data_IF_614527651095
#
_entry.id   IF_614527651095
#
_cell.length_a   1.000
_cell.length_b   1.000
_cell.length_c   1.000
_cell.angle_alpha   90.00
_cell.angle_beta   90.00
_cell.angle_gamma   90.00
#
_symmetry.space_group_name_H-M   'P 1'
#
loop_
_entity.id
_entity.type
_entity.pdbx_description
1 polymer ?
#
# COMPACT_ATOMS: atom_id res chain seq x y z
N UNK A 1 -21.36 9.47 -9.14
CA UNK A 1 -20.44 9.46 -8.39
C UNK A 1 -19.10 8.24 -8.51
N UNK A 2 -17.96 8.68 -7.96
CA UNK A 2 -17.23 7.92 -7.87
C UNK A 2 -17.37 6.68 -7.00
N UNK A 3 -16.69 5.87 -7.33
CA UNK A 3 -16.57 4.93 -6.72
C UNK A 3 -15.66 4.87 -5.59
N UNK A 4 -16.43 4.60 -4.11
CA UNK A 4 -15.50 4.36 -3.03
C UNK A 4 -13.85 3.85 -4.10
N UNK A 5 -12.72 4.28 -3.40
CA UNK A 5 -11.39 3.57 -3.42
C UNK A 5 -11.61 2.62 -2.49
N UNK A 6 -10.86 1.30 -3.14
CA UNK A 6 -10.44 0.33 -2.37
C UNK A 6 -9.44 0.83 -1.33
N UNK A 7 -9.40 0.48 -0.01
CA UNK A 7 -8.28 0.48 0.80
C UNK A 7 -7.74 -0.73 1.35
N UNK A 8 -6.69 -1.19 1.62
CA UNK A 8 -5.82 -2.14 1.95
C UNK A 8 -5.25 -2.00 2.80
N UNK A 9 -5.16 -3.02 3.98
CA UNK A 9 -4.97 -3.05 5.23
C UNK A 9 -3.00 -3.18 5.09
N UNK A 10 -2.08 -2.76 6.18
CA UNK A 10 -0.59 -2.83 5.67
C UNK A 10 -0.85 -4.62 5.46
N UNK A 11 -1.04 -5.20 6.19
CA UNK A 11 -1.19 -7.01 5.95
C UNK A 11 -1.32 -7.12 4.50
N UNK A 12 -2.16 -6.70 4.48
CA UNK A 12 -2.97 -7.56 2.66
C UNK A 12 -2.02 -6.38 1.96
N UNK A 13 -1.37 -5.42 1.87
CA UNK A 13 -0.56 -4.61 1.38
C UNK A 13 0.79 -5.61 1.07
N UNK A 14 1.60 -6.07 2.67
CA UNK A 14 2.97 -6.79 2.52
C UNK A 14 2.52 -8.44 2.14
N UNK A 15 1.41 -8.63 1.85
CA UNK A 15 0.83 -9.87 1.13
C UNK A 15 0.99 -9.85 -0.43
N UNK A 16 0.75 -8.75 -0.69
CA UNK A 16 0.38 -8.67 -2.55
C UNK A 16 2.06 -8.48 -2.65
N UNK A 17 3.06 -7.98 -1.86
CA UNK A 17 4.48 -7.70 -2.51
C UNK A 17 5.27 -8.76 -2.05
N UNK A 18 4.66 -9.78 -0.64
CA UNK A 18 5.40 -10.86 -0.60
C UNK A 18 6.88 -10.39 0.60
N UNK A 19 6.60 -9.31 1.61
CA UNK A 19 6.92 -8.76 2.38
C UNK A 19 6.49 -8.45 3.46
N UNK A 20 7.33 -8.59 4.27
CA UNK A 20 6.96 -7.90 6.22
C UNK A 20 5.82 -6.66 6.25
N UNK A 21 4.97 -6.56 7.06
CA UNK A 21 4.11 -5.40 6.80
C UNK A 21 4.68 -4.27 7.22
N UNK A 22 6.04 -4.34 8.25
CA UNK A 22 6.82 -3.21 8.70
C UNK A 22 7.83 -2.55 7.31
N UNK A 23 7.64 -3.64 6.32
CA UNK A 23 8.30 -2.99 5.12
C UNK A 23 7.54 -1.94 4.13
N UNK A 24 6.03 -2.22 4.25
CA UNK A 24 5.32 -1.28 4.11
C UNK A 24 4.89 -0.06 5.05
N UNK A 25 5.29 -0.14 6.04
CA UNK A 25 5.07 0.98 6.97
C UNK A 25 6.40 1.73 6.45
N UNK A 26 7.83 1.28 5.83
CA UNK A 26 8.83 2.03 5.60
C UNK A 26 8.57 2.60 4.45
N UNK A 27 8.09 1.77 3.39
CA UNK A 27 7.77 2.59 2.52
C UNK A 27 6.79 4.00 2.51
N UNK A 28 5.72 3.74 2.65
CA UNK A 28 4.79 4.71 3.16
C UNK A 28 5.92 5.59 4.08
N UNK A 29 6.73 5.66 4.71
CA UNK A 29 7.64 7.01 5.38
C UNK A 29 8.29 7.54 4.36
N UNK A 30 8.97 6.66 3.56
CA UNK A 30 9.82 7.24 2.60
C UNK A 30 9.12 7.66 1.19
N UNK A 31 7.63 7.93 1.77
CA UNK A 31 6.44 8.60 0.29
C UNK A 31 6.52 7.73 -0.79
N UNK A 32 6.99 6.44 -0.82
CA UNK A 32 6.26 5.62 -2.12
C UNK A 32 4.89 5.30 -1.77
N UNK A 33 4.34 5.57 -0.98
CA UNK A 33 2.78 5.10 -0.39
C UNK A 33 2.10 6.01 0.31
N UNK A 34 0.81 6.71 -0.31
CA UNK A 34 0.66 7.66 0.88
C UNK A 34 -0.36 6.53 2.00
N UNK A 35 -0.71 6.87 2.83
CA UNK A 35 -1.10 6.00 4.40
C UNK A 35 -2.77 6.67 4.40
N UNK A 36 -3.54 6.45 4.43
CA UNK A 36 -4.97 7.21 5.34
C UNK A 36 -5.14 6.89 6.54
N UNK A 37 -5.24 7.21 7.53
CA UNK A 37 -5.71 6.98 8.91
C UNK A 37 -7.69 6.63 8.52
N UNK A 38 -7.79 6.17 9.49
CA UNK A 38 -9.46 5.85 9.89
C UNK A 38 -9.34 6.29 10.76
N UNK A 39 -11.00 6.56 11.33
CA UNK A 39 -10.97 7.02 12.36
C UNK A 39 -10.83 6.65 13.71
N UNK A 40 -10.68 4.93 13.65
CA UNK A 40 -10.23 4.20 14.47
C UNK A 40 -8.02 4.36 14.52
N UNK A 41 -7.88 5.24 13.97
CA UNK A 41 -6.39 5.20 13.91
C UNK A 41 -5.24 4.11 12.93
N UNK A 42 -6.12 3.54 12.39
CA UNK A 42 -5.45 2.36 11.70
C UNK A 42 -4.96 2.88 10.38
N UNK A 43 -3.96 2.46 9.82
CA UNK A 43 -3.35 2.80 8.49
C UNK A 43 -4.10 1.73 7.28
N UNK A 44 -4.58 3.04 6.30
CA UNK A 44 -5.49 1.51 4.77
C UNK A 44 -4.48 2.82 4.15
N UNK A 45 -4.10 1.96 2.72
CA UNK A 45 -3.28 2.28 1.40
C UNK A 45 -4.22 2.10 0.32
N UNK A 46 -4.23 3.38 -0.56
CA UNK A 46 -5.16 2.85 -1.54
C UNK A 46 -4.40 2.00 -3.08
N UNK A 47 -5.35 1.22 -3.11
CA UNK A 47 -5.45 -0.18 -3.90
C UNK A 47 -4.74 0.30 -5.50
N UNK A 48 -5.31 1.67 -6.00
CA UNK A 48 -4.43 2.16 -6.81
C UNK A 48 -2.80 2.34 -6.79
N UNK A 49 -2.70 2.52 -6.08
CA UNK A 49 -1.07 3.31 -5.57
C UNK A 49 -0.06 2.32 -5.48
N UNK A 50 -1.00 1.07 -4.67
CA UNK A 50 -0.39 -0.03 -4.30
C UNK A 50 -0.37 -0.58 -5.62
N UNK A 51 -1.05 -0.81 -6.38
CA UNK A 51 -0.80 -1.68 -7.88
C UNK A 51 0.32 -0.71 -8.60
N UNK A 52 0.56 0.52 -8.44
CA UNK A 52 1.51 0.79 -9.51
C UNK A 52 2.80 0.53 -9.06
N UNK A 53 2.62 0.63 -7.83
CA UNK A 53 4.19 0.07 -6.47
C UNK A 53 4.12 -1.02 -7.06
N UNK A 54 3.43 -1.80 -7.04
CA UNK A 54 3.34 -3.42 -7.24
C UNK A 54 4.52 -3.62 -8.72
N UNK A 55 3.63 -2.78 -9.65
CA UNK A 55 3.81 -2.91 -11.10
C UNK A 55 5.32 -2.74 -10.94
N UNK A 56 5.74 -1.38 -10.68
CA UNK A 56 7.48 -0.93 -10.67
C UNK A 56 7.79 -2.00 -9.80
N UNK A 57 7.62 -2.32 -8.55
CA UNK A 57 8.70 -3.38 -8.41
C UNK A 57 9.27 -3.99 -8.68
N UNK A 58 7.86 -5.13 -9.23
CA UNK A 58 8.59 -6.02 -9.85
C UNK A 58 8.89 -6.24 -11.18
N UNK A 59 8.57 -4.96 -11.83
CA UNK A 59 9.32 -4.68 -13.42
C UNK A 59 10.73 -3.98 -12.47
N UNK A 60 11.46 -3.92 -11.64
CA UNK A 60 12.34 -3.18 -11.24
C UNK A 60 13.46 -4.58 -10.94
N UNK A 61 12.91 -5.55 -11.00
CA UNK A 61 13.34 -6.72 -10.48
C UNK A 61 13.39 -8.00 -11.54
N UNK A 62 13.10 -7.88 -12.63
CA UNK A 62 13.30 -8.93 -13.78
C UNK A 62 13.91 -8.24 -14.78
#
# INVERSE_FOLDING_TARGET
MPEAETLLTPREVADLFGVDPKTVTRWAKAGKLTSIRTLGGHRRYRKSEVDELRANYFKSQS
#
